data_IF_363999395087
#
_entry.id   IF_363999395087
#
_cell.length_a   1.000
_cell.length_b   1.000
_cell.length_c   1.000
_cell.angle_alpha   90.00
_cell.angle_beta   90.00
_cell.angle_gamma   90.00
#
_symmetry.space_group_name_H-M   'P 1'
#
loop_
_entity.id
_entity.type
_entity.pdbx_description
1 polymer ?
#
# COMPACT_ATOMS: atom_id res chain seq x y z
N UNK A 1 26.09 -34.21 -32.50
CA UNK A 1 24.52 -34.85 -32.26
C UNK A 1 24.71 -36.12 -33.19
N UNK A 2 24.78 -37.22 -32.52
CA UNK A 2 24.25 -38.65 -33.30
C UNK A 2 23.15 -38.66 -33.94
N UNK A 3 22.99 -39.43 -34.84
CA UNK A 3 21.76 -39.79 -35.32
C UNK A 3 20.86 -40.52 -34.68
N UNK A 4 21.44 -40.97 -33.47
CA UNK A 4 20.15 -41.51 -32.78
C UNK A 4 19.70 -40.09 -31.50
N UNK A 5 20.13 -39.04 -31.77
CA UNK A 5 19.69 -37.82 -31.19
C UNK A 5 20.46 -37.80 -29.83
N UNK A 6 21.62 -38.60 -29.12
CA UNK A 6 22.91 -38.54 -28.56
C UNK A 6 23.77 -37.41 -28.54
N UNK A 7 24.79 -37.00 -27.74
CA UNK A 7 25.90 -36.06 -27.29
C UNK A 7 27.04 -36.67 -26.82
N UNK A 8 28.16 -36.87 -27.83
CA UNK A 8 29.68 -37.73 -26.88
C UNK A 8 29.96 -36.23 -26.66
N UNK A 9 30.28 -36.79 -24.65
CA UNK A 9 31.04 -35.65 -24.25
C UNK A 9 32.29 -36.90 -23.57
N UNK A 10 33.53 -36.18 -23.56
CA UNK A 10 34.07 -37.00 -23.10
C UNK A 10 34.09 -38.55 -23.12
N UNK A 11 34.32 -38.97 -24.34
CA UNK A 11 33.99 -40.54 -25.00
C UNK A 11 32.75 -40.83 -24.70
N UNK A 12 31.70 -40.50 -23.98
CA UNK A 12 30.36 -41.28 -23.19
C UNK A 12 29.18 -40.50 -24.28
N UNK A 13 28.69 -41.68 -24.54
CA UNK A 13 27.26 -41.21 -24.91
C UNK A 13 26.68 -40.72 -23.60
N UNK A 14 25.77 -39.47 -23.95
CA UNK A 14 24.87 -38.47 -23.11
C UNK A 14 23.72 -38.03 -24.01
N UNK A 15 22.50 -38.18 -23.49
CA UNK A 15 21.25 -37.69 -23.37
C UNK A 15 20.89 -36.66 -22.87
N UNK A 16 20.40 -35.67 -23.81
CA UNK A 16 19.47 -34.24 -22.65
C UNK A 16 18.15 -35.00 -22.05
N UNK A 17 18.66 -34.69 -20.91
CA UNK A 17 17.26 -35.19 -20.65
C UNK A 17 16.08 -33.65 -19.57
N UNK A 18 14.65 -33.80 -20.00
CA UNK A 18 14.05 -32.70 -19.87
C UNK A 18 13.64 -32.69 -18.46
N UNK A 19 14.16 -31.54 -17.40
CA UNK A 19 13.04 -31.70 -16.42
C UNK A 19 12.42 -30.50 -16.22
N UNK A 20 11.37 -31.24 -15.05
CA UNK A 20 9.77 -30.08 -14.90
C UNK A 20 10.14 -29.19 -13.78
N UNK A 21 10.34 -28.05 -14.21
CA UNK A 21 10.04 -26.54 -13.47
C UNK A 21 9.33 -26.01 -13.49
N UNK A 22 9.13 -25.38 -12.57
CA UNK A 22 7.59 -23.92 -12.87
C UNK A 22 7.94 -23.32 -13.43
N UNK A 23 6.71 -23.19 -14.28
CA UNK A 23 6.68 -22.05 -15.42
C UNK A 23 7.05 -20.66 -15.17
N UNK A 24 7.91 -19.77 -16.13
CA UNK A 24 7.63 -18.56 -15.38
C UNK A 24 6.62 -17.84 -15.37
N UNK A 25 7.29 -16.38 -14.67
CA UNK A 25 5.13 -16.11 -14.27
C UNK A 25 5.35 -15.56 -13.44
N UNK A 26 4.27 -15.05 -12.84
CA UNK A 26 4.12 -13.81 -11.35
C UNK A 26 2.94 -15.04 -10.10
N UNK A 27 3.50 -15.28 -9.47
CA UNK A 27 2.69 -16.19 -8.31
C UNK A 27 2.53 -15.81 -6.74
N UNK A 28 1.42 -15.72 -6.90
CA UNK A 28 0.63 -14.94 -5.47
C UNK A 28 0.27 -16.11 -4.79
N UNK A 29 0.47 -15.75 -3.45
CA UNK A 29 0.52 -17.33 -2.46
C UNK A 29 -0.02 -16.77 -1.11
N UNK A 30 -0.31 -17.50 0.33
CA UNK A 30 -0.21 -17.05 1.54
C UNK A 30 0.48 -17.95 2.73
N UNK A 31 0.40 -17.37 3.52
CA UNK A 31 1.21 -18.99 4.58
C UNK A 31 -0.11 -19.64 5.30
N UNK A 32 -1.04 -19.26 5.08
CA UNK A 32 -2.48 -19.52 5.88
C UNK A 32 -2.56 -19.24 6.98
N UNK A 33 -1.96 -18.60 7.49
CA UNK A 33 -1.66 -17.87 8.90
C UNK A 33 -0.67 -18.90 10.00
N UNK A 34 0.34 -19.35 9.55
CA UNK A 34 0.99 -20.82 9.66
C UNK A 34 2.39 -20.08 10.52
N UNK A 35 2.68 -19.03 9.77
CA UNK A 35 4.02 -18.56 10.38
C UNK A 35 4.44 -18.07 11.61
N UNK A 36 3.17 -17.23 12.08
CA UNK A 36 3.06 -16.79 13.21
C UNK A 36 2.29 -16.69 14.47
N UNK A 37 1.82 -16.86 15.49
CA UNK A 37 1.60 -16.93 16.65
C UNK A 37 0.11 -16.40 16.39
N UNK A 38 -0.15 -15.16 16.02
CA UNK A 38 -1.28 -13.89 15.56
C UNK A 38 -2.28 -14.39 14.83
N UNK A 39 -2.07 -15.85 14.27
CA UNK A 39 -2.88 -16.34 13.02
C UNK A 39 -3.18 -15.44 11.89
N UNK A 40 -2.21 -13.92 11.65
CA UNK A 40 -2.12 -13.41 10.61
C UNK A 40 -1.78 -14.33 9.31
N UNK A 41 -2.47 -13.90 7.98
CA UNK A 41 -1.91 -14.29 7.06
C UNK A 41 -1.55 -12.78 6.52
N UNK A 42 0.31 -13.73 6.03
CA UNK A 42 0.85 -13.24 5.45
C UNK A 42 0.83 -13.55 3.79
N UNK A 43 1.01 -12.44 3.00
CA UNK A 43 1.15 -12.58 1.27
C UNK A 43 2.60 -12.50 1.04
N UNK A 44 2.26 -13.59 0.20
CA UNK A 44 3.64 -13.51 -0.69
C UNK A 44 3.60 -13.41 -2.16
N UNK A 45 4.22 -12.72 -2.81
CA UNK A 45 4.04 -13.24 -4.10
C UNK A 45 5.89 -13.40 -5.08
N UNK A 46 5.82 -14.40 -5.99
CA UNK A 46 7.35 -14.32 -6.22
C UNK A 46 7.41 -14.18 -8.08
N UNK A 47 8.14 -14.04 -8.41
CA UNK A 47 8.10 -13.24 -9.96
C UNK A 47 9.33 -14.73 -10.47
N UNK A 48 9.04 -15.37 -11.09
CA UNK A 48 10.30 -16.27 -12.00
C UNK A 48 10.60 -15.89 -13.13
N UNK A 49 11.45 -15.36 -13.54
CA UNK A 49 11.72 -14.89 -14.95
C UNK A 49 11.84 -16.15 -15.82
N UNK A 50 12.20 -15.99 -16.95
CA UNK A 50 12.32 -16.93 -18.06
C UNK A 50 13.94 -17.14 -17.95
N UNK A 51 14.49 -16.75 -17.85
CA UNK A 51 16.37 -16.78 -17.25
C UNK A 51 16.87 -15.95 -16.43
N UNK A 52 17.01 -16.60 -15.27
CA UNK A 52 17.71 -15.08 -14.42
C UNK A 52 17.32 -15.62 -13.07
N UNK A 53 17.73 -14.60 -11.64
CA UNK A 53 17.03 -14.51 -10.67
C UNK A 53 15.72 -14.71 -10.27
N UNK A 54 15.62 -15.05 -9.42
CA UNK A 54 13.92 -15.26 -8.95
C UNK A 54 13.60 -14.18 -7.88
N UNK A 55 12.80 -13.53 -7.91
CA UNK A 55 12.30 -12.16 -6.85
C UNK A 55 11.21 -12.63 -5.80
N UNK A 56 11.24 -12.91 -4.43
CA UNK A 56 10.04 -12.40 -3.24
C UNK A 56 10.17 -11.69 -3.35
N UNK A 57 8.51 -11.60 -3.11
CA UNK A 57 8.07 -9.98 -2.11
C UNK A 57 7.25 -11.10 -1.21
N UNK A 58 7.25 -10.46 0.03
CA UNK A 58 6.62 -10.99 1.75
C UNK A 58 6.44 -10.23 2.10
N UNK A 59 4.86 -10.02 3.03
CA UNK A 59 4.68 -9.03 3.78
C UNK A 59 4.95 -9.66 5.69
N UNK A 60 5.63 -8.83 6.10
CA UNK A 60 5.88 -9.27 7.69
C UNK A 60 4.45 -8.58 8.45
N UNK A 61 5.10 -9.63 9.73
CA UNK A 61 3.16 -9.14 10.92
C UNK A 61 3.24 -7.86 10.69
N UNK A 62 4.33 -6.72 10.51
CA UNK A 62 4.05 -5.27 10.85
C UNK A 62 3.56 -4.65 9.60
N UNK A 63 2.87 -5.75 8.88
CA UNK A 63 2.50 -5.10 7.53
C UNK A 63 3.37 -4.26 6.30
N UNK A 64 5.06 -4.75 6.63
CA UNK A 64 6.12 -3.98 5.90
C UNK A 64 6.66 -5.10 4.94
N UNK A 65 6.43 -4.76 3.57
CA UNK A 65 6.97 -5.49 2.24
C UNK A 65 7.94 -5.66 2.01
N UNK A 66 8.95 -6.90 2.05
CA UNK A 66 9.79 -6.82 1.92
C UNK A 66 10.32 -7.91 0.40
N UNK A 67 11.44 -7.80 0.08
CA UNK A 67 12.27 -8.31 -1.42
C UNK A 67 12.97 -9.20 -1.01
N UNK A 68 13.35 -10.13 -1.91
CA UNK A 68 14.86 -11.03 -1.80
C UNK A 68 14.87 -11.34 -3.12
N UNK A 69 16.25 -10.95 -3.63
CA UNK A 69 16.75 -12.34 -4.81
C UNK A 69 17.05 -13.19 -4.41
N UNK A 70 16.77 -14.17 -5.13
CA UNK A 70 17.69 -15.64 -4.44
C UNK A 70 17.47 -15.94 -3.28
N UNK A 71 16.80 -15.84 -2.45
CA UNK A 71 16.51 -16.14 -1.28
C UNK A 71 17.55 -15.34 -0.32
N UNK A 72 18.15 -14.30 -0.85
CA UNK A 72 19.30 -13.71 -0.07
C UNK A 72 18.64 -12.92 1.13
N UNK A 73 19.46 -11.72 1.52
CA UNK A 73 18.67 -10.79 2.57
C UNK A 73 17.77 -10.16 2.35
N UNK A 74 16.51 -10.11 3.23
CA UNK A 74 15.45 -9.04 2.91
C UNK A 74 15.79 -7.36 2.81
N UNK A 75 15.47 -6.84 1.76
CA UNK A 75 15.42 -5.25 1.81
C UNK A 75 13.99 -5.19 1.74
N UNK A 76 13.63 -4.00 1.63
CA UNK A 76 12.33 -3.08 2.01
C UNK A 76 12.41 -3.12 0.54
N UNK A 77 11.23 -3.01 -0.07
CA UNK A 77 10.59 -2.58 -1.32
C UNK A 77 10.87 -0.99 -2.02
N UNK A 78 10.60 -0.47 -0.65
CA UNK A 78 10.56 0.97 -1.07
C UNK A 78 12.16 1.16 -1.87
N UNK A 79 13.55 0.42 -1.20
CA UNK A 79 14.73 0.50 -1.85
C UNK A 79 14.65 0.25 -2.97
N UNK A 80 13.79 -1.33 -3.41
CA UNK A 80 13.88 -1.68 -5.19
C UNK A 80 13.15 -0.59 -5.83
N UNK A 81 12.29 0.19 -5.60
CA UNK A 81 11.89 1.28 -6.45
C UNK A 81 12.23 2.90 -6.20
N UNK A 82 12.98 3.07 -5.46
CA UNK A 82 13.68 4.05 -5.40
C UNK A 82 15.05 3.56 -6.59
N UNK A 83 15.65 2.42 -6.68
CA UNK A 83 16.61 1.64 -7.76
C UNK A 83 16.15 1.86 -9.18
N UNK A 84 14.83 1.58 -8.91
CA UNK A 84 13.82 1.52 -10.88
C UNK A 84 13.63 2.43 -10.94
N UNK A 85 13.94 4.21 -10.04
CA UNK A 85 13.78 5.22 -10.44
C UNK A 85 12.56 6.26 -10.18
N UNK A 86 12.00 5.49 -9.22
CA UNK A 86 10.51 5.92 -8.61
C UNK A 86 11.00 7.14 -7.66
N UNK A 87 10.21 8.15 -7.93
CA UNK A 87 10.83 9.19 -6.48
C UNK A 87 9.64 8.98 -5.34
N UNK A 88 10.22 9.82 -4.16
CA UNK A 88 9.57 9.01 -3.09
C UNK A 88 7.80 10.02 -3.25
N UNK A 89 8.12 10.84 -3.99
CA UNK A 89 6.74 11.51 -4.48
C UNK A 89 5.60 10.43 -4.90
N UNK A 90 6.29 9.60 -5.72
CA UNK A 90 5.66 8.69 -6.96
C UNK A 90 5.13 7.60 -6.32
N UNK A 91 5.72 7.15 -5.34
CA UNK A 91 5.77 6.20 -4.32
C UNK A 91 4.72 6.36 -3.52
N UNK A 92 4.65 7.74 -2.99
CA UNK A 92 3.54 7.91 -2.27
C UNK A 92 2.12 8.13 -2.71
N UNK A 93 2.08 8.56 -4.14
CA UNK A 93 1.28 9.09 -4.96
C UNK A 93 0.21 7.63 -5.49
N UNK A 94 1.29 6.14 -5.67
CA UNK A 94 0.95 4.92 -6.34
C UNK A 94 0.31 4.13 -4.80
N UNK A 95 1.19 4.08 -4.26
CA UNK A 95 0.60 2.87 -3.25
C UNK A 95 -0.54 4.14 -1.73
N UNK A 96 -0.42 4.90 -1.57
CA UNK A 96 -1.46 5.45 -0.71
C UNK A 96 -2.05 7.27 -1.69
N UNK A 97 -3.23 6.70 -0.99
CA UNK A 97 -4.67 7.88 -1.24
C UNK A 97 -4.30 9.32 -0.09
N UNK A 98 -4.13 9.68 -1.00
CA UNK A 98 -4.14 11.55 -0.80
C UNK A 98 -5.17 12.15 -0.01
N UNK A 99 -5.04 12.71 0.76
CA UNK A 99 -5.99 13.85 1.49
C UNK A 99 -5.77 15.16 1.70
N UNK A 100 -6.35 16.40 1.12
CA UNK A 100 -5.81 17.45 0.83
C UNK A 100 -6.80 17.90 2.23
N UNK A 101 -6.27 18.82 3.45
CA UNK A 101 -6.06 19.53 4.32
C UNK A 101 -6.15 20.79 4.05
N UNK A 102 -6.97 22.00 4.47
CA UNK A 102 -7.08 23.04 4.01
C UNK A 102 -7.18 23.86 5.33
N UNK A 103 -6.47 24.77 5.96
CA UNK A 103 -6.60 25.42 7.18
C UNK A 103 -7.61 26.68 7.05
N UNK A 104 -8.63 26.75 7.67
CA UNK A 104 -9.69 27.72 7.91
C UNK A 104 -9.22 29.04 8.72
N UNK A 105 -8.17 30.00 8.67
CA UNK A 105 -8.12 31.01 9.39
C UNK A 105 -8.88 31.58 10.07
N UNK A 106 -10.37 32.16 9.85
CA UNK A 106 -11.68 32.70 10.02
C UNK A 106 -12.01 31.95 11.53
N UNK A 107 -12.28 30.58 11.06
CA UNK A 107 -12.76 29.34 12.35
C UNK A 107 -11.80 28.43 12.70
N UNK A 108 -10.41 28.66 12.29
CA UNK A 108 -9.66 27.92 13.25
C UNK A 108 -9.73 26.74 12.77
N UNK A 109 -10.31 25.69 11.86
CA UNK A 109 -10.59 24.32 11.70
C UNK A 109 -9.89 24.06 10.60
N UNK A 110 -9.77 23.16 10.43
CA UNK A 110 -9.33 22.03 9.05
C UNK A 110 -10.70 21.91 8.10
N UNK A 111 -10.05 21.75 6.97
CA UNK A 111 -11.17 21.45 6.02
C UNK A 111 -10.79 20.48 5.07
N UNK A 112 -11.38 19.17 5.34
CA UNK A 112 -11.36 18.23 4.00
C UNK A 112 -12.30 17.98 3.14
N UNK A 113 -11.71 17.52 1.70
CA UNK A 113 -13.18 16.70 0.74
C UNK A 113 -13.91 15.42 1.94
N UNK A 114 -15.12 15.45 1.33
CA UNK A 114 -15.50 14.21 2.25
C UNK A 114 -15.61 13.49 1.16
N UNK A 115 -15.40 12.40 1.43
CA UNK A 115 -15.36 10.98 0.77
C UNK A 115 -16.01 9.53 1.31
N UNK A 116 -17.60 9.26 0.60
CA UNK A 116 -18.09 8.68 1.70
C UNK A 116 -17.19 6.87 1.73
N UNK A 117 -16.31 6.81 0.84
CA UNK A 117 -15.36 5.73 0.87
C UNK A 117 -14.93 5.50 1.90
N UNK A 118 -14.59 6.19 2.77
CA UNK A 118 -13.35 6.53 4.07
C UNK A 118 -14.52 6.15 5.07
N UNK A 119 -15.81 5.94 5.29
CA UNK A 119 -16.83 6.12 6.19
C UNK A 119 -17.55 4.52 6.13
N UNK A 120 -16.36 3.39 5.80
CA UNK A 120 -17.45 2.08 5.97
C UNK A 120 -17.56 1.84 7.19
N UNK A 121 -18.11 1.48 7.75
CA UNK A 121 -18.58 0.74 9.09
C UNK A 121 -17.30 1.48 10.34
N UNK A 122 -17.15 2.89 10.31
CA UNK A 122 -17.06 3.65 11.49
C UNK A 122 -17.36 3.99 12.85
N UNK A 123 -17.55 4.46 13.79
CA UNK A 123 -18.00 4.85 14.83
C UNK A 123 -17.10 6.27 14.53
N UNK A 124 -17.51 7.32 14.99
CA UNK A 124 -16.67 9.02 14.84
C UNK A 124 -16.53 8.90 16.25
N UNK A 125 -15.62 9.03 17.05
CA UNK A 125 -15.40 9.74 18.28
C UNK A 125 -16.05 11.18 18.81
N UNK A 126 -15.59 11.78 16.68
CA UNK A 126 -16.56 13.65 16.94
C UNK A 126 -17.26 13.76 15.89
N UNK A 127 -17.94 14.86 15.99
CA UNK A 127 -18.99 15.29 15.63
C UNK A 127 -18.30 15.81 13.88
N UNK A 128 -18.85 15.31 12.59
CA UNK A 128 -18.62 15.74 11.24
C UNK A 128 -19.72 16.98 11.47
N UNK A 129 -18.98 18.31 10.51
CA UNK A 129 -19.63 19.51 10.25
C UNK A 129 -19.17 19.94 8.76
N UNK A 130 -20.67 20.39 8.50
CA UNK A 130 -19.94 21.02 7.24
C UNK A 130 -19.49 21.79 6.75
N UNK A 131 -18.58 22.10 5.92
CA UNK A 131 -17.45 23.35 5.97
C UNK A 131 -18.64 24.93 5.32
N UNK A 132 -19.79 24.08 4.54
CA UNK A 132 -20.18 25.85 3.96
C UNK A 132 -21.76 25.92 4.97
N UNK A 133 -22.07 25.08 5.67
CA UNK A 133 -23.77 25.34 6.50
C UNK A 133 -23.11 25.65 8.10
N UNK A 134 -22.37 24.84 8.45
CA UNK A 134 -21.88 24.94 9.59
C UNK A 134 -22.52 23.79 10.50
N UNK A 135 -23.46 23.36 9.90
CA UNK A 135 -24.83 22.14 9.99
C UNK A 135 -23.44 21.35 11.18
N UNK A 136 -23.70 20.43 11.94
CA UNK A 136 -23.52 19.17 12.17
C UNK A 136 -24.53 18.17 11.25
N UNK A 137 -23.69 17.49 10.47
CA UNK A 137 -24.20 16.38 9.91
C UNK A 137 -24.31 15.09 10.54
N UNK A 138 -23.15 14.30 11.23
CA UNK A 138 -23.27 13.18 11.93
C UNK A 138 -22.61 13.35 13.14
N UNK A 139 -23.57 13.61 14.48
CA UNK A 139 -22.92 13.09 15.64
C UNK A 139 -22.09 12.27 16.21
N UNK A 140 -21.17 12.93 17.02
CA UNK A 140 -20.26 12.19 18.39
C UNK A 140 -20.84 10.94 18.23
N UNK A 141 -20.05 9.31 18.21
CA UNK A 141 -20.37 8.09 18.78
C UNK A 141 -21.80 7.44 17.80
N UNK A 142 -22.47 8.28 16.31
CA UNK A 142 -22.89 7.71 15.37
C UNK A 142 -22.15 6.86 14.94
N UNK A 143 -23.24 5.26 14.74
CA UNK A 143 -22.44 4.99 13.16
C UNK A 143 -22.88 4.76 12.35
N UNK A 144 -21.78 5.52 11.47
CA UNK A 144 -22.46 5.60 10.03
C UNK A 144 -21.90 4.53 8.99
N UNK A 145 -22.35 4.08 8.07
CA UNK A 145 -22.31 3.00 6.96
C UNK A 145 -22.09 3.97 5.54
N UNK A 146 -21.83 3.19 4.57
CA UNK A 146 -21.50 3.75 2.99
C UNK A 146 -22.64 4.05 2.72
N UNK A 147 -23.79 3.55 2.81
CA UNK A 147 -24.94 4.08 2.00
C UNK A 147 -25.09 5.52 2.34
N UNK A 148 -24.77 5.42 4.03
CA UNK A 148 -25.47 6.63 4.59
C UNK A 148 -24.60 7.50 4.10
N UNK A 149 -23.50 7.70 4.67
CA UNK A 149 -22.03 8.31 3.83
C UNK A 149 -22.80 8.99 2.50
N UNK A 150 -23.00 7.91 1.39
CA UNK A 150 -23.08 8.22 0.07
C UNK A 150 -24.54 9.35 0.10
N UNK A 151 -26.04 8.84 0.61
CA UNK A 151 -27.22 10.04 0.63
C UNK A 151 -26.40 11.19 1.31
N UNK A 152 -25.56 11.56 2.07
CA UNK A 152 -25.01 12.76 2.20
C UNK A 152 -24.39 13.53 1.53
N UNK A 153 -23.41 12.52 0.62
CA UNK A 153 -22.52 13.49 -0.44
C UNK A 153 -23.79 13.23 -1.58
N UNK A 154 -25.01 13.07 -1.64
CA UNK A 154 -25.62 13.34 -2.86
C UNK A 154 -26.42 14.24 -2.30
N UNK A 155 -27.00 14.57 -1.22
CA UNK A 155 -27.65 15.98 -0.61
C UNK A 155 -26.92 16.70 -0.74
N UNK A 156 -25.07 17.29 -0.99
CA UNK A 156 -24.47 18.22 -1.31
C UNK A 156 -23.31 18.11 -0.66
N UNK A 157 -23.43 17.54 0.89
CA UNK A 157 -22.24 17.39 1.28
C UNK A 157 -20.75 17.35 0.99
N UNK A 158 -20.09 18.25 0.24
CA UNK A 158 -18.36 18.41 -0.25
C UNK A 158 -17.28 17.88 0.74
N UNK A 159 -17.25 19.11 1.22
CA UNK A 159 -16.67 19.62 2.26
C UNK A 159 -16.65 19.44 3.86
N UNK A 160 -15.88 18.97 4.48
CA UNK A 160 -16.17 19.07 5.97
C UNK A 160 -15.41 19.55 7.10
N UNK A 161 -15.31 19.72 8.01
CA UNK A 161 -14.41 20.43 8.94
C UNK A 161 -13.97 19.32 9.94
N UNK A 162 -12.67 18.99 10.25
CA UNK A 162 -12.10 18.16 11.00
C UNK A 162 -11.54 18.37 12.35
N UNK A 163 -11.22 18.08 13.03
CA UNK A 163 -10.15 18.53 14.48
C UNK A 163 -8.94 18.70 14.28
N UNK A 164 -8.04 19.02 14.93
CA UNK A 164 -6.70 18.76 14.72
C UNK A 164 -6.16 17.49 15.53
N UNK A 165 -7.43 16.27 16.66
CA UNK A 165 -6.83 15.35 16.79
C UNK A 165 -6.91 14.96 15.99
N UNK A 166 -8.09 14.85 14.57
CA UNK A 166 -8.05 13.77 13.78
C UNK A 166 -7.20 13.82 12.65
N UNK A 167 -6.06 14.32 12.63
CA UNK A 167 -4.51 14.46 12.20
C UNK A 167 -3.36 13.43 12.36
N UNK A 168 -3.65 13.69 13.44
CA UNK A 168 -2.72 13.17 14.08
C UNK A 168 -2.62 11.38 13.74
N UNK A 169 -1.58 10.74 13.64
CA UNK A 169 -1.44 9.44 12.62
C UNK A 169 -0.97 9.89 11.48
N UNK A 170 -1.49 10.85 10.75
CA UNK A 170 -1.20 10.80 9.21
C UNK A 170 -0.10 11.35 8.75
N UNK A 171 0.49 11.15 7.70
CA UNK A 171 1.59 11.31 7.23
C UNK A 171 2.08 12.10 6.16
N UNK A 172 2.80 13.08 6.20
CA UNK A 172 3.11 13.95 5.30
C UNK A 172 3.16 13.57 4.27
N UNK A 173 2.72 13.79 2.79
CA UNK A 173 2.89 13.58 1.68
C UNK A 173 3.75 13.99 0.90
N UNK A 174 4.27 15.75 0.92
CA UNK A 174 5.23 16.30 0.84
C UNK A 174 6.15 16.80 1.85
N UNK A 175 7.33 17.62 1.30
CA UNK A 175 8.00 17.83 2.24
C UNK A 175 7.47 19.57 2.52
N UNK A 176 7.33 20.24 3.88
CA UNK A 176 7.11 20.69 4.18
C UNK A 176 7.64 21.91 4.63
N UNK A 177 8.22 23.24 4.15
CA UNK A 177 9.05 24.58 5.12
C UNK A 177 8.62 25.07 5.78
N UNK A 178 8.18 25.36 6.90
CA UNK A 178 7.94 26.15 8.05
C UNK A 178 8.92 26.89 8.48
N UNK A 179 9.24 28.17 8.19
CA UNK A 179 9.83 29.24 8.54
C UNK A 179 12.06 28.67 8.53
N UNK A 180 12.41 28.07 9.13
CA UNK A 180 13.79 27.47 9.23
C UNK A 180 13.87 25.80 9.33
N UNK A 181 13.00 25.55 9.54
CA UNK A 181 12.31 24.02 10.05
C UNK A 181 12.05 23.19 8.54
N UNK A 182 12.43 22.14 8.42
CA UNK A 182 11.93 21.40 6.91
C UNK A 182 11.49 20.00 7.69
N UNK A 183 10.14 19.93 7.44
CA UNK A 183 8.88 18.31 7.70
C UNK A 183 9.25 17.61 6.67
N UNK A 184 9.90 16.45 6.52
CA UNK A 184 9.80 15.50 5.62
C UNK A 184 8.63 14.62 5.04
N UNK A 185 8.95 14.36 3.88
CA UNK A 185 7.86 13.68 3.33
C UNK A 185 8.00 11.71 4.32
N UNK A 186 6.46 11.70 4.51
CA UNK A 186 6.61 10.36 5.44
C UNK A 186 7.15 10.54 7.34
N UNK A 187 6.78 11.91 7.72
CA UNK A 187 6.93 12.25 9.16
C UNK A 187 6.01 12.44 9.66
#
# INVERSE_FOLDING_TARGET
>A
MTNSGTFITNGVQRVVVNQMHRSPGVFFDHDKGKSHASGKLLFNCRVIPNRGSWIDFEYDVKDLLYFRIDRKKKIYVSTLLLALGYSKDDIANEFFQKETYSFDDKIKKWKTKFNPENYKSKNFSEEIVDSKTGKVVIKAGEKTNYLNAKKLFDSGLKEIFVSNESLYGKYLHKDIICGEETFKIGT
#
